data_IF_548227671148
#
_entry.id   IF_548227671148
#
_cell.length_a   1.000
_cell.length_b   1.000
_cell.length_c   1.000
_cell.angle_alpha   90.00
_cell.angle_beta   90.00
_cell.angle_gamma   90.00
#
_symmetry.space_group_name_H-M   'P 1'
#
loop_
_entity.id
_entity.type
_entity.pdbx_description
1 polymer ?
#
# COMPACT_ATOMS: atom_id res chain seq x y z
N UNK A 1 14.39 1.41 18.39
CA UNK A 1 13.67 0.41 18.47
C UNK A 1 13.88 -0.74 17.24
N UNK A 2 13.99 -1.68 18.07
CA UNK A 2 14.89 -3.59 17.10
C UNK A 2 13.45 -3.76 17.31
N UNK A 3 13.09 -4.47 15.53
CA UNK A 3 11.71 -5.02 15.18
C UNK A 3 12.86 -6.19 15.39
N UNK A 4 11.71 -7.42 16.26
CA UNK A 4 12.67 -8.87 16.06
C UNK A 4 10.87 -9.71 15.52
N UNK A 5 11.82 -9.75 13.97
CA UNK A 5 10.90 -10.84 13.15
C UNK A 5 11.18 -11.93 14.15
N UNK A 6 9.95 -12.98 14.95
CA UNK A 6 10.02 -14.23 15.31
C UNK A 6 9.28 -14.68 14.22
N UNK A 7 10.22 -16.06 13.85
CA UNK A 7 9.67 -17.37 12.68
C UNK A 7 8.78 -18.01 13.51
N UNK A 8 7.83 -18.06 13.21
CA UNK A 8 6.46 -18.92 14.38
C UNK A 8 6.86 -20.29 14.59
N UNK A 9 7.54 -21.15 13.55
CA UNK A 9 7.59 -22.37 13.38
C UNK A 9 9.23 -22.76 13.52
N UNK A 10 10.35 -21.60 13.94
CA UNK A 10 11.57 -22.47 14.37
C UNK A 10 12.39 -23.14 12.57
N UNK A 11 11.50 -22.69 11.52
CA UNK A 11 12.11 -23.36 10.31
C UNK A 11 12.74 -21.85 9.88
N UNK A 12 14.69 -22.22 9.50
CA UNK A 12 15.51 -21.40 9.44
C UNK A 12 15.23 -21.06 7.73
N UNK A 13 14.46 -20.06 7.09
CA UNK A 13 13.73 -19.79 5.80
C UNK A 13 15.25 -20.00 4.53
N UNK A 14 16.58 -20.37 5.41
CA UNK A 14 17.76 -20.58 4.32
C UNK A 14 18.20 -22.17 4.82
N UNK A 15 17.46 -23.06 5.49
CA UNK A 15 17.94 -24.34 5.51
C UNK A 15 17.77 -24.61 4.47
N UNK A 16 18.69 -25.58 3.49
CA UNK A 16 18.80 -26.50 2.83
C UNK A 16 18.00 -27.30 2.90
N UNK A 17 16.70 -27.95 2.94
CA UNK A 17 15.65 -29.16 3.18
C UNK A 17 16.15 -29.79 1.83
N UNK A 18 16.96 -30.82 1.78
CA UNK A 18 16.99 -31.78 0.70
C UNK A 18 15.81 -32.75 0.80
N UNK A 19 15.05 -32.64 -0.16
CA UNK A 19 13.91 -33.48 -0.50
C UNK A 19 12.49 -32.86 -0.79
N UNK A 20 12.36 -31.79 -0.58
CA UNK A 20 10.47 -31.20 -0.92
C UNK A 20 10.54 -30.81 -1.81
N UNK A 21 9.22 -31.39 -2.79
CA UNK A 21 8.83 -30.99 -3.90
C UNK A 21 8.48 -29.17 -4.13
N UNK A 22 8.66 -28.51 -5.45
CA UNK A 22 8.49 -26.99 -5.79
C UNK A 22 6.97 -27.08 -5.38
N UNK A 23 6.02 -27.96 -5.29
CA UNK A 23 4.72 -27.96 -4.79
C UNK A 23 4.59 -27.81 -3.28
N UNK A 24 4.85 -28.60 -2.68
CA UNK A 24 5.07 -28.25 -0.51
C UNK A 24 5.80 -27.22 -0.73
N UNK A 25 6.23 -26.37 -1.23
CA UNK A 25 7.23 -25.16 -0.50
C UNK A 25 6.03 -24.21 -1.37
N UNK A 26 5.45 -24.29 -2.17
CA UNK A 26 4.45 -23.00 -2.76
C UNK A 26 2.74 -23.30 -1.33
N UNK A 27 2.67 -24.22 -1.10
CA UNK A 27 1.83 -24.29 0.01
C UNK A 27 2.30 -23.38 1.41
N UNK A 28 3.79 -23.73 1.89
CA UNK A 28 3.98 -23.43 3.06
C UNK A 28 4.35 -21.84 2.92
N UNK A 29 3.82 -21.31 2.05
CA UNK A 29 4.41 -19.93 1.67
C UNK A 29 3.17 -19.01 1.86
N UNK A 30 2.00 -20.12 1.67
CA UNK A 30 0.65 -19.39 1.98
C UNK A 30 0.15 -19.18 3.40
N UNK A 31 1.18 -19.45 4.54
CA UNK A 31 1.21 -19.12 6.01
C UNK A 31 0.80 -17.50 6.06
N UNK A 32 -0.06 -17.12 6.77
CA UNK A 32 -0.50 -15.92 7.68
C UNK A 32 0.87 -15.41 8.16
N UNK A 33 1.79 -14.58 7.87
CA UNK A 33 3.10 -13.83 9.04
C UNK A 33 2.09 -12.87 9.68
N UNK A 34 2.23 -12.96 10.53
CA UNK A 34 1.89 -12.56 12.11
C UNK A 34 2.82 -12.00 12.30
N UNK A 35 2.82 -10.45 12.44
CA UNK A 35 4.13 -9.84 12.80
C UNK A 35 3.27 -9.42 14.49
N UNK A 36 3.95 -9.72 15.61
CA UNK A 36 3.85 -9.04 16.81
C UNK A 36 4.54 -7.81 17.12
N UNK A 37 4.02 -7.40 17.48
CA UNK A 37 4.55 -5.75 18.38
C UNK A 37 4.34 -5.82 19.48
N UNK A 38 5.82 -5.76 20.17
CA UNK A 38 5.79 -6.15 21.95
C UNK A 38 5.49 -4.80 22.56
N UNK A 39 4.18 -4.49 22.93
CA UNK A 39 3.60 -3.34 23.51
C UNK A 39 2.74 -3.81 24.16
N UNK A 40 1.48 -3.28 25.05
CA UNK A 40 0.31 -3.26 26.34
C UNK A 40 -0.44 -3.84 25.02
N UNK A 41 -0.74 -4.04 23.90
CA UNK A 41 -1.92 -4.73 23.09
C UNK A 41 -1.13 -5.16 21.81
N UNK A 42 -1.29 -6.78 21.82
CA UNK A 42 -1.12 -7.53 20.93
C UNK A 42 -1.83 -6.78 19.32
N UNK A 43 -1.59 -6.64 18.50
CA UNK A 43 -1.94 -6.23 17.47
C UNK A 43 -1.76 -7.66 16.17
N UNK A 44 -2.68 -8.24 15.74
CA UNK A 44 -2.02 -8.88 14.61
C UNK A 44 -2.31 -8.73 13.55
N UNK A 45 -1.42 -8.40 12.12
CA UNK A 45 -1.15 -7.70 11.41
C UNK A 45 -1.28 -8.78 10.44
N UNK A 46 -1.90 -9.59 9.34
CA UNK A 46 -2.01 -10.17 8.71
C UNK A 46 -1.21 -9.76 7.03
N UNK A 47 -0.16 -10.18 6.47
CA UNK A 47 0.00 -10.01 5.47
C UNK A 47 0.15 -11.38 4.29
N UNK A 48 -0.59 -10.95 3.09
CA UNK A 48 -0.24 -11.83 1.96
C UNK A 48 0.35 -12.25 1.03
N UNK A 49 1.57 -13.09 0.63
CA UNK A 49 2.63 -13.24 -0.09
C UNK A 49 2.35 -12.84 -1.52
N UNK A 50 1.47 -12.92 -2.18
CA UNK A 50 1.35 -12.45 -3.93
C UNK A 50 0.34 -11.57 -4.20
N UNK A 51 0.53 -10.60 -2.83
CA UNK A 51 -0.06 -9.21 -3.23
C UNK A 51 0.67 -8.40 -4.63
N UNK A 52 0.51 -7.51 -4.85
CA UNK A 52 1.04 -6.13 -5.76
C UNK A 52 1.89 -5.40 -4.53
N UNK A 53 1.20 -5.05 -3.98
CA UNK A 53 1.60 -4.40 -3.26
C UNK A 53 1.02 -4.39 -1.41
N UNK A 54 1.42 -4.52 -0.22
CA UNK A 54 1.16 -4.93 0.89
C UNK A 54 1.84 -3.73 2.11
N UNK A 55 0.89 -2.94 2.67
CA UNK A 55 1.34 -2.20 3.46
C UNK A 55 0.61 -2.41 5.55
N UNK A 56 1.09 -2.06 6.27
CA UNK A 56 0.53 -2.31 7.62
C UNK A 56 0.43 -1.04 8.81
N UNK A 57 -0.33 -0.63 9.96
CA UNK A 57 -0.21 0.58 10.55
C UNK A 57 -0.21 -0.48 11.86
N UNK A 58 1.07 -0.87 12.67
CA UNK A 58 0.81 -1.60 13.56
C UNK A 58 -0.10 -0.86 14.33
N UNK A 59 0.39 0.45 14.24
CA UNK A 59 -0.39 1.57 15.72
C UNK A 59 -2.05 1.53 15.68
N UNK A 60 -2.59 1.41 14.04
CA UNK A 60 -3.79 1.73 14.21
C UNK A 60 -4.50 -0.18 14.00
N UNK A 61 -3.48 -1.06 13.87
CA UNK A 61 -4.03 -2.47 14.12
C UNK A 61 -4.57 -2.72 12.44
N UNK A 62 -4.64 -1.49 11.42
CA UNK A 62 -4.61 -1.74 10.07
C UNK A 62 -2.85 -2.53 9.33
N UNK A 63 -3.97 -3.62 8.39
CA UNK A 63 -3.38 -4.22 7.41
C UNK A 63 -4.11 -4.43 6.06
N UNK A 64 -2.98 -3.83 4.89
CA UNK A 64 -4.28 -3.75 3.54
C UNK A 64 -3.08 -4.49 2.37
N UNK A 65 -3.56 -5.62 1.43
CA UNK A 65 -2.90 -5.88 0.61
C UNK A 65 -3.74 -5.70 -0.82
N UNK A 66 -2.93 -5.58 -1.92
CA UNK A 66 -3.60 -5.16 -3.38
C UNK A 66 -3.20 -6.24 -4.36
N UNK A 67 -4.41 -6.62 -4.91
CA UNK A 67 -4.20 -7.87 -5.90
C UNK A 67 -4.85 -7.24 -7.39
N UNK A 68 -4.23 -7.97 -8.11
CA UNK A 68 -5.91 -7.35 -9.57
C UNK A 68 -6.67 -8.58 -9.54
N UNK A 69 -8.13 -8.24 -9.57
CA UNK A 69 -9.11 -9.04 -9.68
C UNK A 69 -8.92 -10.25 -10.67
N UNK A 70 -9.95 -10.84 -11.21
CA UNK A 70 -10.07 -12.00 -12.05
C UNK A 70 -9.79 -11.60 -13.59
N UNK A 71 -10.86 -10.30 -13.50
CA UNK A 71 -11.18 -9.54 -14.43
C UNK A 71 -10.51 -8.23 -15.05
N UNK A 72 -9.07 -8.43 -13.98
CA UNK A 72 -8.15 -7.30 -14.71
C UNK A 72 -7.73 -7.31 -16.16
N UNK A 73 -7.82 -6.46 -16.53
CA UNK A 73 -7.04 -5.61 -18.37
C UNK A 73 -6.40 -4.05 -18.17
N UNK A 74 -5.84 -3.97 -18.81
CA UNK A 74 -5.06 -2.77 -19.43
C UNK A 74 -6.58 -1.36 -19.64
N UNK A 75 -8.11 -2.34 -20.12
CA UNK A 75 -9.00 -1.19 -20.27
C UNK A 75 -10.03 -1.55 -19.25
N UNK A 76 -9.37 -2.57 -18.47
CA UNK A 76 -10.77 -2.51 -17.27
C UNK A 76 -9.86 -3.24 -16.22
N UNK A 77 -8.84 -1.84 -15.60
CA UNK A 77 -8.00 -1.92 -14.20
C UNK A 77 -8.97 -2.13 -12.91
N UNK A 78 -9.52 -3.32 -12.78
CA UNK A 78 -9.83 -3.41 -11.34
C UNK A 78 -9.19 -4.15 -10.30
N UNK A 79 -9.40 -3.54 -9.18
CA UNK A 79 -8.28 -4.27 -8.11
C UNK A 79 -9.18 -4.75 -6.81
N UNK A 80 -8.64 -6.11 -6.89
CA UNK A 80 -9.42 -6.34 -5.16
C UNK A 80 -8.42 -5.60 -4.25
N UNK A 81 -8.97 -5.17 -3.14
CA UNK A 81 -8.16 -4.68 -1.85
C UNK A 81 -8.79 -5.00 -0.50
N UNK A 82 -7.78 -5.94 0.07
CA UNK A 82 -8.27 -6.71 1.15
C UNK A 82 -7.20 -6.48 2.34
N UNK A 83 -7.85 -6.61 3.89
CA UNK A 83 -6.86 -7.05 4.77
C UNK A 83 -7.87 -7.10 6.26
N UNK A 84 -7.13 -6.30 7.13
CA UNK A 84 -7.77 -5.99 8.56
C UNK A 84 -8.04 -4.24 8.61
N UNK A 85 -8.92 -4.15 8.90
CA UNK A 85 -9.78 -2.66 9.38
C UNK A 85 -8.86 -2.26 11.15
N UNK A 86 -8.90 -1.55 11.93
CA UNK A 86 -8.46 -0.82 12.76
C UNK A 86 -9.35 -1.20 13.59
N UNK A 87 -10.44 -1.82 13.50
CA UNK A 87 -11.35 -2.59 14.50
C UNK A 87 -11.02 -4.00 14.45
N UNK A 88 -10.30 -4.48 13.79
CA UNK A 88 -9.65 -6.07 13.89
C UNK A 88 -10.41 -6.85 12.34
N UNK A 89 -11.17 -6.20 12.02
CA UNK A 89 -12.40 -7.18 11.17
C UNK A 89 -11.59 -7.01 9.79
N UNK A 90 -11.54 -8.48 9.25
CA UNK A 90 -11.36 -8.66 7.77
C UNK A 90 -12.02 -7.50 7.00
N UNK A 91 -11.68 -6.88 5.64
CA UNK A 91 -12.05 -6.90 4.47
C UNK A 91 -11.69 -7.10 3.10
N UNK A 92 -12.74 -6.46 2.11
CA UNK A 92 -12.45 -6.92 0.63
C UNK A 92 -13.09 -5.27 0.17
N UNK A 93 -12.65 -5.04 -0.51
CA UNK A 93 -13.21 -3.76 -1.66
C UNK A 93 -12.44 -4.26 -2.84
N UNK A 94 -13.47 -3.86 -3.95
CA UNK A 94 -13.38 -3.80 -5.11
C UNK A 94 -12.93 -2.64 -5.69
N UNK A 95 -11.44 -1.91 -6.32
CA UNK A 95 -11.64 -0.77 -6.68
C UNK A 95 -11.13 -0.60 -8.10
N UNK A 96 -12.04 0.52 -8.90
CA UNK A 96 -11.91 0.58 -10.67
C UNK A 96 -10.69 1.40 -10.35
N UNK A 97 -9.58 1.74 -10.83
CA UNK A 97 -8.56 2.52 -10.73
C UNK A 97 -9.16 3.80 -11.94
N UNK A 98 -9.34 3.64 -12.40
CA UNK A 98 -10.33 4.84 -13.49
C UNK A 98 -11.49 5.59 -12.70
N UNK A 99 -11.74 4.96 -11.33
CA UNK A 99 -12.98 6.04 -10.40
C UNK A 99 -12.07 6.83 -9.69
N UNK A 100 -11.54 6.56 -9.71
CA UNK A 100 -10.41 7.46 -8.16
C UNK A 100 -10.07 8.81 -8.52
N UNK A 101 -11.08 9.65 -7.68
CA UNK A 101 -10.28 10.89 -7.59
C UNK A 101 -9.22 11.21 -6.54
N UNK A 102 -8.12 11.44 -6.83
CA UNK A 102 -7.08 11.87 -6.10
C UNK A 102 -7.43 12.98 -5.28
N UNK A 103 -8.23 13.82 -5.77
CA UNK A 103 -8.79 15.29 -4.64
C UNK A 103 -9.71 14.60 -3.38
N UNK A 104 -9.93 13.21 -3.83
CA UNK A 104 -11.27 12.62 -2.68
C UNK A 104 -11.12 11.93 -3.10
N UNK A 105 -9.84 10.75 -2.37
CA UNK A 105 -9.77 9.19 -2.39
C UNK A 105 -8.78 8.61 -0.56
N UNK A 106 -9.53 7.79 -0.71
CA UNK A 106 -9.31 7.14 0.34
C UNK A 106 -7.22 6.39 0.19
N UNK A 107 -6.54 6.49 1.56
CA UNK A 107 -5.58 5.80 0.80
C UNK A 107 -5.58 4.88 0.49
N UNK A 108 -6.26 4.00 0.73
CA UNK A 108 -6.27 2.65 -0.11
C UNK A 108 -6.29 2.62 -1.46
N UNK A 109 -7.57 3.70 -2.06
CA UNK A 109 -7.57 4.04 -3.15
C UNK A 109 -6.27 4.54 -4.02
N UNK A 110 -5.57 5.54 -3.47
CA UNK A 110 -4.52 6.47 -3.92
C UNK A 110 -3.05 5.63 -4.14
N UNK A 111 -2.91 4.32 -3.25
CA UNK A 111 -2.17 3.16 -3.33
C UNK A 111 -2.37 1.75 -4.32
N UNK A 112 -3.65 2.07 -5.16
CA UNK A 112 -4.19 1.49 -6.21
C UNK A 112 -3.84 2.41 -7.06
N UNK A 113 -3.68 3.65 -7.38
CA UNK A 113 -3.54 4.22 -7.97
C UNK A 113 -1.71 4.23 -8.51
N UNK A 114 -1.10 4.04 -7.35
CA UNK A 114 0.42 3.84 -7.51
C UNK A 114 0.76 2.54 -7.94
N UNK A 115 -0.06 1.66 -7.59
CA UNK A 115 0.10 0.22 -8.38
C UNK A 115 -0.27 0.17 -9.96
N UNK A 116 -1.46 0.66 -10.18
CA UNK A 116 -1.49 1.20 -11.85
C UNK A 116 -0.86 2.22 -12.80
N UNK A 117 -0.05 2.89 -11.54
CA UNK A 117 0.88 3.86 -12.60
C UNK A 117 2.66 3.33 -12.33
N UNK A 118 2.85 2.09 -11.55
CA UNK A 118 3.64 2.00 -11.39
C UNK A 118 4.97 2.24 -10.63
N UNK A 119 3.98 3.00 -9.66
CA UNK A 119 4.85 3.31 -8.21
C UNK A 119 4.51 2.69 -7.27
N UNK A 120 5.28 0.96 -7.04
CA UNK A 120 5.43 0.36 -6.42
C UNK A 120 6.72 0.35 -5.43
N UNK A 121 7.62 0.78 -5.65
CA UNK A 121 8.78 1.14 -4.39
C UNK A 121 8.69 1.29 -3.02
N UNK A 122 8.96 1.41 -2.23
CA UNK A 122 9.33 1.44 -0.54
C UNK A 122 8.83 3.10 -0.82
N UNK A 123 9.94 3.73 -1.66
CA UNK A 123 9.74 4.97 -1.65
C UNK A 123 8.95 5.38 -2.07
N UNK A 124 8.06 5.45 -2.84
CA UNK A 124 6.30 5.63 -3.41
C UNK A 124 5.45 5.62 -2.48
N UNK A 125 5.68 4.34 -1.75
CA UNK A 125 4.61 4.04 -0.51
C UNK A 125 4.78 5.18 0.56
N UNK A 126 6.35 5.34 1.20
CA UNK A 126 7.13 6.35 1.87
C UNK A 126 6.32 8.36 1.59
N UNK A 127 6.33 8.23 0.41
CA UNK A 127 5.76 9.49 -0.14
C UNK A 127 4.57 9.57 0.11
N UNK A 128 3.49 8.73 -0.24
CA UNK A 128 2.08 9.13 -0.08
C UNK A 128 1.47 8.12 1.79
N UNK A 129 2.57 7.91 2.52
CA UNK A 129 2.47 7.39 3.65
C UNK A 129 2.57 9.32 4.24
N UNK A 130 3.21 9.65 3.71
CA UNK A 130 3.89 11.14 4.02
C UNK A 130 2.77 12.28 3.79
N UNK A 131 1.75 12.10 2.94
CA UNK A 131 0.93 12.94 2.18
C UNK A 131 -0.50 12.56 3.27
N UNK A 132 -0.42 11.28 3.27
CA UNK A 132 -1.66 10.84 4.59
C UNK A 132 -1.40 11.31 5.52
N UNK A 133 -0.22 11.69 6.55
CA UNK A 133 0.27 12.15 7.73
C UNK A 133 -0.39 13.42 7.83
N UNK A 134 0.09 14.03 6.39
CA UNK A 134 -0.51 15.74 6.42
C UNK A 134 -1.76 16.63 6.30
N UNK A 135 -2.36 15.01 5.82
CA UNK A 135 -3.65 15.07 5.29
C UNK A 135 -4.58 14.81 6.82
N UNK A 136 -4.20 14.91 7.96
CA UNK A 136 -4.30 14.42 9.38
C UNK A 136 -5.57 13.02 9.85
N UNK A 137 -5.03 12.24 8.23
CA UNK A 137 -6.27 10.94 8.04
C UNK A 137 -6.15 9.74 8.76
N UNK A 138 -6.43 9.62 9.78
CA UNK A 138 -6.31 8.75 10.87
C UNK A 138 -6.86 6.67 10.81
N UNK A 139 -7.13 6.70 9.44
CA UNK A 139 -7.29 5.46 8.90
C UNK A 139 -7.03 5.51 7.02
N UNK A 140 -6.71 4.42 7.23
CA UNK A 140 -6.30 4.06 5.15
C UNK A 140 -8.06 4.12 4.70
N UNK A 141 -8.63 4.05 5.24
CA UNK A 141 -10.27 4.49 4.43
C UNK A 141 -10.61 5.69 4.70
N UNK A 142 -10.05 6.50 5.17
CA UNK A 142 -10.54 8.10 5.13
C UNK A 142 -10.28 9.17 4.21
N UNK A 143 -11.20 9.93 2.93
CA UNK A 143 -10.47 10.65 2.00
C UNK A 143 -9.88 11.55 2.17
N UNK A 144 -9.03 12.17 1.45
CA UNK A 144 -8.20 13.11 1.57
C UNK A 144 -7.98 13.87 0.22
N UNK A 145 -7.71 14.75 0.04
CA UNK A 145 -7.04 15.60 -1.06
C UNK A 145 -5.41 15.88 -1.20
N UNK A 146 -5.01 14.33 -1.92
CA UNK A 146 -3.84 13.97 -2.22
C UNK A 146 -2.90 15.07 -2.79
N UNK A 147 -3.92 15.62 -3.75
CA UNK A 147 -3.40 16.36 -5.04
C UNK A 147 -2.68 17.89 -4.29
N UNK A 148 -3.56 18.62 -3.32
CA UNK A 148 -3.68 19.84 -2.33
C UNK A 148 -2.56 19.00 -1.63
N UNK A 149 -2.03 18.59 -0.46
CA UNK A 149 -1.10 18.12 0.30
C UNK A 149 -0.06 17.63 -0.52
N UNK A 150 0.41 17.03 -1.35
CA UNK A 150 1.48 16.81 -2.47
C UNK A 150 1.88 18.38 -2.90
N UNK A 151 0.99 19.38 -3.20
CA UNK A 151 1.21 20.48 -3.54
C UNK A 151 2.00 21.30 -2.32
N UNK A 152 1.47 21.17 -1.50
CA UNK A 152 1.98 21.61 -0.14
C UNK A 152 3.07 21.43 0.14
N UNK A 153 3.60 19.91 0.36
CA UNK A 153 4.96 19.31 0.42
C UNK A 153 5.96 20.05 -0.70
N UNK A 154 5.61 19.76 -2.02
CA UNK A 154 6.21 20.91 -2.73
C UNK A 154 7.18 21.96 -2.82
N UNK A 155 5.97 22.74 -1.90
CA UNK A 155 6.05 24.39 -1.52
C UNK A 155 6.91 23.74 -0.57
N UNK A 156 7.10 22.84 0.13
CA UNK A 156 8.28 23.29 1.71
C UNK A 156 9.65 22.92 0.74
N UNK A 157 9.69 21.69 -0.42
CA UNK A 157 10.43 21.38 -0.80
C UNK A 157 11.39 22.63 -1.29
N UNK A 158 10.50 23.38 -2.01
CA UNK A 158 11.22 24.50 -2.62
C UNK A 158 11.96 25.56 -1.43
N UNK A 159 11.81 25.84 -0.69
CA UNK A 159 11.42 26.41 0.67
C UNK A 159 12.65 26.38 1.20
N UNK A 160 12.97 24.80 1.11
CA UNK A 160 14.12 23.83 2.14
C UNK A 160 15.50 24.01 0.72
N UNK A 161 15.07 24.47 -0.34
CA UNK A 161 15.86 23.91 -1.13
C UNK A 161 16.47 22.63 -1.74
N UNK A 162 15.56 21.76 -1.79
CA UNK A 162 15.65 20.17 -1.21
C UNK A 162 14.70 19.95 -2.64
N UNK A 163 15.48 20.53 -4.16
CA UNK A 163 15.32 19.94 -5.29
C UNK A 163 14.88 18.88 -6.02
N UNK A 164 15.90 17.94 -5.54
CA UNK A 164 15.57 16.49 -5.84
C UNK A 164 14.43 15.77 -5.17
N UNK A 165 14.01 16.14 -4.02
CA UNK A 165 12.82 15.47 -3.41
C UNK A 165 11.80 16.29 -4.15
N UNK A 166 12.06 17.61 -4.48
CA UNK A 166 10.27 18.72 -5.18
C UNK A 166 10.17 17.81 -6.53
N UNK A 167 11.70 17.81 -7.47
CA UNK A 167 11.24 16.85 -8.84
C UNK A 167 10.53 15.44 -8.67
N UNK A 168 11.26 14.77 -7.41
CA UNK A 168 10.30 13.02 -7.25
C UNK A 168 8.87 13.08 -6.95
N UNK A 169 8.34 14.06 -6.01
CA UNK A 169 7.36 14.35 -6.11
C UNK A 169 6.71 14.97 -7.50
N UNK A 170 6.78 15.93 -8.03
CA UNK A 170 6.26 16.53 -9.10
C UNK A 170 6.43 15.53 -10.37
N UNK A 171 7.22 14.26 -10.74
CA UNK A 171 7.53 13.34 -11.61
C UNK A 171 6.15 12.49 -10.87
N UNK A 172 6.22 12.26 -9.74
CA UNK A 172 4.80 11.00 -9.11
C UNK A 172 3.64 11.76 -9.63
N UNK A 173 3.56 12.91 -8.95
CA UNK A 173 2.16 13.78 -9.34
C UNK A 173 1.67 13.52 -10.42
N UNK A 174 2.50 14.04 -11.49
CA UNK A 174 2.26 13.97 -12.61
C UNK A 174 1.56 12.99 -13.37
N UNK A 175 2.30 12.31 -12.72
CA UNK A 175 2.10 10.11 -13.47
C UNK A 175 0.63 10.01 -13.10
N UNK A 176 0.44 10.58 -11.83
CA UNK A 176 -1.32 9.83 -11.56
C UNK A 176 -2.06 11.14 -11.93
N UNK A 177 -1.68 12.23 -12.52
CA UNK A 177 -2.62 13.29 -13.15
C UNK A 177 -3.15 12.67 -14.65
N UNK A 178 -1.63 12.01 -15.06
CA UNK A 178 -1.80 11.73 -16.27
C UNK A 178 -2.41 10.45 -16.60
N UNK A 179 -2.94 9.32 -15.78
CA UNK A 179 -3.43 8.70 -15.59
C UNK A 179 -4.59 8.36 -15.68
N UNK A 180 -5.32 9.58 -14.39
CA UNK A 180 -6.53 10.31 -14.13
C UNK A 180 -7.37 10.91 -15.71
N UNK A 181 -6.41 11.91 -16.43
CA UNK A 181 -6.83 12.19 -17.67
C UNK A 181 -7.04 11.25 -18.63
N UNK A 182 -5.86 10.55 -18.88
CA UNK A 182 -6.50 9.35 -20.03
C UNK A 182 -7.38 8.80 -19.77
N UNK A 183 -7.83 7.87 -18.41
CA UNK A 183 -8.66 6.92 -18.38
C UNK A 183 -10.00 7.88 -18.30
N UNK A 184 -9.75 8.94 -18.39
CA UNK A 184 -11.01 9.23 -18.98
C UNK A 184 -12.23 9.54 -17.87
N UNK A 185 -11.88 10.49 -16.46
CA UNK A 185 -12.93 10.81 -15.48
C UNK A 185 -13.79 11.65 -16.21
N UNK A 186 -14.78 10.99 -16.79
CA UNK A 186 -15.73 11.32 -17.57
C UNK A 186 -16.98 11.51 -16.14
N UNK A 187 -17.52 12.61 -15.83
CA UNK A 187 -18.34 13.43 -15.06
C UNK A 187 -19.72 12.60 -14.99
#
# INVERSE_FOLDING_TARGET
>A
MSIKIIDYNGVDPYAKTAGVTKTEVAEAYFQKTVMKCTGTTTQETALYSDALMSYASPQMGESVSIYKADCYSKDNPIYVVKGINANGNEFEEIVDARKINPKNCSFNELMVLNVETGHTSPKDYLRAAALRANADADSYFEKADYILHAQEVMGDYKVLGNWDSYLAMDKWLQSLLDYVMKSGFRK
#
